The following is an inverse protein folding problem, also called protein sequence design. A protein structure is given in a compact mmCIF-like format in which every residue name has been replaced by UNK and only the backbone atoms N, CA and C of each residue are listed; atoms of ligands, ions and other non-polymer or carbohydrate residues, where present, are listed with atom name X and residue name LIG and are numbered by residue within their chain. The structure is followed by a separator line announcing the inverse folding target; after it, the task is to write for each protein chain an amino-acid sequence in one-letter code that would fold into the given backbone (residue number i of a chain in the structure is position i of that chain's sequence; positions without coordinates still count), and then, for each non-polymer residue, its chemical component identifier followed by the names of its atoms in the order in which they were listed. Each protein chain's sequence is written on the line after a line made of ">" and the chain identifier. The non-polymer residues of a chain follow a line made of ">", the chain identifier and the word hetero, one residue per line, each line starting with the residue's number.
data_IF_761630988015
#
_entry.id   IF_761630988015
#
_cell.length_a   1.000
_cell.length_b   1.000
_cell.length_c   1.000
_cell.angle_alpha   90.00
_cell.angle_beta   90.00
_cell.angle_gamma   90.00
#
_symmetry.space_group_name_H-M   'P 1'
#
loop_
_entity.id
_entity.type
_entity.pdbx_description
1 polymer ?
#
# COMPACT_ATOMS: atom_id res chain seq x y z
N UNK A 1 0.51 35.84 -4.28
CA UNK A 1 -0.55 35.51 -4.33
C UNK A 1 -0.81 33.83 -4.34
N UNK A 2 -0.67 33.15 -3.27
CA UNK A 2 -1.24 31.86 -3.31
C UNK A 2 -2.38 31.44 -3.95
N UNK A 3 -2.74 30.93 -4.93
CA UNK A 3 -3.80 30.19 -5.43
C UNK A 3 -4.37 29.11 -4.04
N UNK A 4 -5.57 29.13 -4.14
CA UNK A 4 -6.10 28.20 -3.03
C UNK A 4 -6.16 27.27 -3.75
N UNK A 5 -5.41 25.75 -2.79
CA UNK A 5 -5.49 24.61 -3.16
C UNK A 5 -6.80 24.14 -3.35
N UNK A 6 -7.33 23.31 -3.93
CA UNK A 6 -8.82 22.90 -4.13
C UNK A 6 -8.91 22.09 -2.82
N UNK A 7 -10.02 21.70 -2.63
CA UNK A 7 -10.14 20.43 -1.71
C UNK A 7 -9.69 18.74 -2.06
N UNK A 8 -8.99 18.60 -1.24
CA UNK A 8 -8.52 17.35 -1.75
C UNK A 8 -9.26 16.09 -1.72
N UNK A 9 -9.79 15.80 -3.08
CA UNK A 9 -10.51 14.46 -3.22
C UNK A 9 -10.67 13.33 -2.32
N UNK A 10 -11.82 12.97 -1.74
CA UNK A 10 -11.29 11.73 -0.44
C UNK A 10 -10.37 10.87 -1.02
N UNK A 11 -10.34 9.95 -1.92
CA UNK A 11 -9.41 9.43 -2.33
C UNK A 11 -7.75 9.61 -2.42
N UNK A 12 -7.38 11.24 -2.40
CA UNK A 12 -6.30 11.58 -1.82
C UNK A 12 -5.42 11.33 -0.77
N UNK A 13 -6.77 11.42 0.52
CA UNK A 13 -6.48 11.30 1.87
C UNK A 13 -6.18 9.92 2.43
N UNK A 14 -6.33 8.77 1.53
CA UNK A 14 -6.31 7.51 2.13
C UNK A 14 -5.85 6.51 0.90
N UNK A 15 -4.51 6.69 0.40
CA UNK A 15 -4.27 6.28 -0.84
C UNK A 15 -4.58 3.99 -0.51
N UNK A 16 -4.21 3.61 -1.84
CA UNK A 16 -4.08 2.07 -1.70
C UNK A 16 -2.50 2.05 -1.41
N UNK A 17 -1.98 0.70 -0.52
CA UNK A 17 -0.99 0.86 -0.39
C UNK A 17 -0.50 0.12 -2.14
N UNK A 18 0.88 0.39 -1.65
CA UNK A 18 1.66 0.01 -2.92
C UNK A 18 2.59 -1.57 -2.70
N UNK A 19 2.33 -2.86 -3.56
CA UNK A 19 3.05 -3.53 -3.00
C UNK A 19 5.02 -3.72 -3.24
N UNK A 20 5.56 -3.92 -2.36
CA UNK A 20 7.23 -4.11 -2.52
C UNK A 20 7.21 -4.58 -3.81
N UNK A 21 8.13 -4.25 -4.29
CA UNK A 21 9.19 -4.34 -5.64
C UNK A 21 9.68 -5.83 -5.15
N UNK A 22 9.48 -7.13 -6.37
CA UNK A 22 9.96 -8.10 -6.05
C UNK A 22 11.41 -8.29 -6.40
N UNK A 23 12.71 -8.44 -5.13
CA UNK A 23 13.53 -9.00 -5.44
C UNK A 23 14.69 -9.00 -7.03
N UNK A 24 15.36 -8.50 -7.52
CA UNK A 24 16.14 -9.07 -8.77
C UNK A 24 17.19 -10.07 -8.59
N UNK A 25 17.21 -10.91 -9.25
CA UNK A 25 18.26 -11.76 -8.86
C UNK A 25 19.21 -11.24 -8.73
N UNK A 26 20.00 -10.55 -9.17
CA UNK A 26 21.10 -10.10 -8.91
C UNK A 26 21.37 -9.50 -7.29
N UNK A 27 20.31 -9.24 -6.51
CA UNK A 27 20.21 -9.10 -5.09
C UNK A 27 20.74 -9.85 -4.58
N UNK A 28 20.13 -10.88 -5.02
CA UNK A 28 20.27 -12.59 -4.68
C UNK A 28 21.59 -13.14 -4.38
N UNK A 29 22.36 -13.26 -3.34
CA UNK A 29 24.15 -13.64 -3.01
C UNK A 29 23.89 -15.21 -3.22
N UNK A 30 22.93 -15.51 -3.44
CA UNK A 30 22.94 -16.87 -4.09
C UNK A 30 24.20 -17.58 -2.96
N UNK A 31 24.83 -17.36 -1.81
CA UNK A 31 25.64 -17.65 -1.23
C UNK A 31 25.71 -17.61 0.06
N UNK A 32 24.40 -18.22 0.55
CA UNK A 32 24.21 -17.71 1.74
C UNK A 32 24.23 -16.65 2.75
N UNK A 33 24.32 -15.64 1.99
CA UNK A 33 24.60 -14.22 2.72
C UNK A 33 23.17 -13.97 4.03
N UNK A 34 23.95 -13.57 5.09
CA UNK A 34 23.14 -13.86 6.43
C UNK A 34 22.37 -12.83 6.58
N UNK A 35 21.31 -12.42 5.30
CA UNK A 35 20.28 -11.30 5.30
C UNK A 35 19.52 -12.37 4.04
N UNK A 36 18.66 -12.95 4.10
CA UNK A 36 18.06 -13.14 2.77
C UNK A 36 17.21 -12.55 1.93
N UNK A 37 17.45 -12.27 0.57
CA UNK A 37 16.59 -10.77 0.09
C UNK A 37 14.93 -11.24 -0.20
N UNK A 38 15.19 -12.25 -0.23
CA UNK A 38 13.50 -13.03 -0.37
C UNK A 38 13.01 -13.12 0.61
N UNK A 39 13.18 -13.30 2.09
CA UNK A 39 12.71 -13.46 3.34
C UNK A 39 12.46 -11.79 3.41
N UNK A 40 13.47 -11.06 2.79
CA UNK A 40 13.00 -9.40 3.72
C UNK A 40 11.44 -9.20 2.49
N UNK A 41 11.94 -9.21 1.34
CA UNK A 41 10.67 -9.39 0.75
C UNK A 41 9.50 -9.84 0.93
N UNK A 42 9.37 -11.05 1.31
CA UNK A 42 8.25 -12.05 2.25
C UNK A 42 7.24 -11.30 3.39
N UNK A 43 8.54 -10.54 3.99
CA UNK A 43 7.75 -10.14 5.34
C UNK A 43 7.28 -8.39 4.71
N UNK A 44 7.88 -7.90 4.14
CA UNK A 44 7.22 -6.74 3.20
C UNK A 44 5.92 -7.12 2.40
N UNK A 45 5.97 -8.55 1.81
CA UNK A 45 4.31 -8.80 1.22
C UNK A 45 3.32 -9.12 2.39
N UNK A 46 4.16 -9.67 3.37
CA UNK A 46 3.11 -9.43 4.67
C UNK A 46 2.62 -8.68 5.10
N UNK A 47 3.36 -7.70 5.49
CA UNK A 47 2.82 -6.16 6.03
C UNK A 47 1.74 -5.99 4.73
N UNK A 48 2.53 -5.75 3.78
CA UNK A 48 1.29 -5.07 1.96
C UNK A 48 0.08 -5.66 2.73
N UNK A 49 0.11 -7.13 2.49
CA UNK A 49 -1.52 -7.54 2.43
C UNK A 49 -1.81 -7.33 3.74
N UNK A 50 -1.93 -7.37 4.75
CA UNK A 50 -2.39 -6.57 5.94
C UNK A 50 -3.04 -4.96 5.62
N UNK A 51 -2.16 -4.09 5.27
CA UNK A 51 -2.12 -3.13 4.87
C UNK A 51 -3.58 -2.58 3.85
N UNK A 52 -3.47 -3.72 3.02
CA UNK A 52 -4.13 -3.69 1.71
C UNK A 52 -5.67 -4.25 2.19
N UNK A 53 -5.93 -5.17 3.19
CA UNK A 53 -7.29 -5.40 3.93
C UNK A 53 -7.77 -4.66 4.60
N UNK A 54 -6.71 -3.91 5.41
CA UNK A 54 -7.42 -2.95 6.04
C UNK A 54 -8.16 -1.72 5.28
N UNK A 55 -7.66 -1.38 3.71
CA UNK A 55 -7.47 -0.30 3.48
C UNK A 55 -9.00 -0.38 2.34
N UNK A 56 -8.98 -1.70 1.97
CA UNK A 56 -10.50 -2.25 0.98
C UNK A 56 -11.75 -2.28 1.87
N UNK A 57 -11.32 -2.52 3.23
CA UNK A 57 -12.29 -2.08 4.44
C UNK A 57 -13.18 -1.25 4.78
N UNK A 58 -11.76 0.04 4.68
CA UNK A 58 -12.46 1.72 4.44
C UNK A 58 -13.34 1.85 3.13
N UNK A 59 -12.55 1.51 2.76
CA UNK A 59 -12.88 2.08 0.62
C UNK A 59 -14.48 1.23 1.11
N UNK A 60 -15.16 -0.08 1.17
CA UNK A 60 -16.38 -0.07 1.24
C UNK A 60 -17.28 0.44 2.39
N UNK A 61 -16.73 0.85 3.31
CA UNK A 61 -17.40 1.99 4.19
C UNK A 61 -17.48 3.00 3.59
N UNK A 62 -16.85 3.60 2.91
CA UNK A 62 -17.15 5.03 2.25
C UNK A 62 -17.92 4.99 1.17
N UNK A 63 -17.86 3.74 0.37
CA UNK A 63 -18.94 3.69 -0.59
C UNK A 63 -20.12 3.22 -0.28
N UNK A 64 -20.25 2.53 0.98
CA UNK A 64 -21.83 2.59 1.91
C UNK A 64 -22.44 3.78 2.60
N UNK A 65 -20.86 4.73 2.83
CA UNK A 65 -21.50 6.09 3.14
C UNK A 65 -22.15 7.26 1.82
N UNK A 66 -21.39 6.86 0.87
CA UNK A 66 -21.69 7.89 0.02
C UNK A 66 -23.25 7.48 -0.99
N UNK A 67 -23.83 6.08 -0.37
CA UNK A 67 -24.89 5.67 -1.01
C UNK A 67 -26.18 6.43 -0.36
N UNK A 68 -25.80 6.69 1.26
CA UNK A 68 -26.92 6.77 2.32
C UNK A 68 -27.11 7.92 3.05
N UNK A 69 -26.22 9.23 1.45
CA UNK A 69 -26.50 10.65 1.82
C UNK A 69 -27.14 11.22 0.97
N UNK A 70 -27.73 9.85 -0.16
CA UNK A 70 -28.42 10.08 -1.19
C UNK A 70 -30.01 10.20 -0.86
#
# INVERSE_FOLDING_TARGET
>A
MKTPHPPIAPDDTDPRPVAPDAPLPSECCDSGCPICVHDLHAEAMAQYRLDLTAWEARQAQRSAQGRDSG
#
